data_IF_578109418574
#
_entry.id   IF_578109418574
#
_cell.length_a   1.000
_cell.length_b   1.000
_cell.length_c   1.000
_cell.angle_alpha   90.00
_cell.angle_beta   90.00
_cell.angle_gamma   90.00
#
_symmetry.space_group_name_H-M   'P 1'
#
loop_
_entity.id
_entity.type
_entity.pdbx_description
1 polymer ?
#
# COMPACT_ATOMS: atom_id res chain seq x y z
N UNK A 1 3.76 -11.03 19.03
CA UNK A 1 2.60 -9.71 18.72
C UNK A 1 1.29 -9.76 19.89
N UNK A 2 1.13 -8.58 20.34
CA UNK A 2 -0.08 -8.62 21.34
C UNK A 2 -1.07 -8.53 20.09
N UNK A 3 -2.30 -8.27 20.77
CA UNK A 3 -3.46 -8.36 19.25
C UNK A 3 -3.85 -7.83 18.53
N UNK A 4 -3.51 -6.13 19.32
CA UNK A 4 -3.32 -4.79 18.47
C UNK A 4 -2.32 -4.96 17.44
N UNK A 5 -0.89 -5.28 17.63
CA UNK A 5 -0.09 -5.23 16.64
C UNK A 5 -0.19 -6.38 15.49
N UNK A 6 -0.63 -7.44 15.89
CA UNK A 6 -1.20 -8.58 14.48
C UNK A 6 -2.29 -7.99 13.96
N UNK A 7 -3.14 -7.05 14.66
CA UNK A 7 -4.34 -6.75 13.79
C UNK A 7 -4.11 -5.39 12.90
N UNK A 8 -3.17 -5.12 13.37
CA UNK A 8 -2.34 -3.55 12.71
C UNK A 8 -1.51 -4.20 11.39
N UNK A 9 -1.06 -5.08 12.06
CA UNK A 9 0.23 -5.77 10.58
C UNK A 9 -0.62 -6.66 9.51
N UNK A 10 -1.91 -7.23 9.96
CA UNK A 10 -3.03 -7.59 9.36
C UNK A 10 -3.43 -6.81 7.97
N UNK A 11 -3.83 -5.66 8.99
CA UNK A 11 -4.29 -4.23 8.00
C UNK A 11 -3.51 -3.55 7.27
N UNK A 12 -1.85 -2.98 7.54
CA UNK A 12 -1.20 -2.93 6.71
C UNK A 12 -1.16 -3.96 5.40
N UNK A 13 -1.08 -4.70 5.72
CA UNK A 13 -0.51 -5.97 4.74
C UNK A 13 -1.92 -6.00 3.75
N UNK A 14 -3.28 -5.88 3.92
CA UNK A 14 -3.90 -5.99 2.88
C UNK A 14 -4.79 -4.42 2.14
N UNK A 15 -3.09 -3.20 2.79
CA UNK A 15 -3.28 -1.66 2.11
C UNK A 15 -1.90 -2.16 0.75
N UNK A 16 -1.05 -2.79 1.51
CA UNK A 16 0.06 -3.09 0.68
C UNK A 16 -0.54 -4.08 -0.78
N UNK A 17 -1.50 -5.33 -0.79
CA UNK A 17 -2.06 -6.24 -1.78
C UNK A 17 -3.15 -4.98 -2.53
N UNK A 18 -3.32 -4.30 -1.87
CA UNK A 18 -4.51 -3.51 -2.43
C UNK A 18 -3.62 -2.56 -3.59
N UNK A 19 -2.90 -1.67 -2.98
CA UNK A 19 -1.99 -0.79 -3.51
C UNK A 19 -1.14 -1.29 -4.62
N UNK A 20 -0.44 -2.95 -4.94
CA UNK A 20 -0.08 -3.37 -5.94
C UNK A 20 -0.79 -3.92 -6.65
N UNK A 21 -2.15 -4.06 -6.67
CA UNK A 21 -3.40 -4.41 -7.46
C UNK A 21 -3.74 -3.74 -8.36
N UNK A 22 -3.42 -4.05 -9.54
CA UNK A 22 -3.79 -2.55 -10.71
C UNK A 22 -5.31 -1.87 -10.43
N UNK A 23 -5.68 -1.16 -10.99
CA UNK A 23 -6.58 -0.78 -11.30
C UNK A 23 -7.56 -0.94 -12.61
N UNK A 24 -8.62 -1.02 -12.87
CA UNK A 24 -9.28 -1.62 -14.15
C UNK A 24 -8.96 -0.11 -14.93
N UNK A 25 -8.47 0.50 -15.01
CA UNK A 25 -7.63 1.85 -15.70
C UNK A 25 -6.18 1.53 -16.14
N UNK A 26 -5.54 0.67 -15.57
CA UNK A 26 -3.83 0.07 -15.78
C UNK A 26 -4.43 -1.53 -16.40
N UNK A 27 -5.32 -2.08 -16.62
CA UNK A 27 -5.59 -3.24 -16.94
C UNK A 27 -5.85 -3.30 -18.56
N UNK A 28 -4.97 -3.68 -19.22
CA UNK A 28 -5.48 -4.08 -20.97
C UNK A 28 -6.27 -5.59 -20.73
N UNK A 29 -7.30 -5.32 -21.02
CA UNK A 29 -7.80 -6.47 -21.72
C UNK A 29 -7.67 -8.00 -22.49
N UNK A 30 -6.71 -6.99 -23.57
CA UNK A 30 -6.52 -7.99 -25.00
C UNK A 30 -4.88 -8.36 -24.67
N UNK A 31 -4.45 -8.13 -23.29
CA UNK A 31 -3.20 -8.66 -22.70
C UNK A 31 -2.84 -9.85 -22.95
N UNK A 32 -2.35 -10.82 -23.55
CA UNK A 32 -1.74 -12.39 -22.99
C UNK A 32 -0.81 -12.03 -22.47
N UNK A 33 -0.79 -12.56 -20.73
CA UNK A 33 -0.18 -12.82 -19.72
C UNK A 33 -0.78 -12.69 -18.59
N UNK A 34 0.54 -12.63 -17.29
CA UNK A 34 0.21 -12.09 -15.77
C UNK A 34 -0.40 -10.58 -15.55
N UNK A 35 -1.21 -10.62 -14.91
CA UNK A 35 -1.47 -8.96 -14.88
C UNK A 35 -0.26 -8.08 -14.04
N UNK A 36 -0.10 -7.16 -14.74
CA UNK A 36 1.43 -6.61 -14.31
C UNK A 36 1.20 -5.44 -12.53
N UNK A 37 2.11 -6.08 -11.53
CA UNK A 37 2.06 -4.54 -10.97
C UNK A 37 1.30 -3.14 -10.97
N UNK A 38 0.48 -2.85 -9.93
CA UNK A 38 0.29 -1.28 -10.14
C UNK A 38 1.49 0.12 -10.49
N UNK A 39 1.42 0.45 -11.28
CA UNK A 39 1.97 1.85 -11.33
C UNK A 39 1.56 3.09 -11.03
N UNK A 40 0.84 3.07 -9.90
CA UNK A 40 0.08 3.79 -9.39
C UNK A 40 0.60 5.14 -8.26
N UNK A 41 0.30 5.95 -8.44
CA UNK A 41 1.43 6.94 -7.06
C UNK A 41 0.37 6.98 -6.03
N UNK A 42 -0.59 6.79 -5.94
CA UNK A 42 -2.05 7.15 -4.85
C UNK A 42 -2.56 5.81 -4.65
N UNK A 43 -3.57 6.26 -3.68
CA UNK A 43 -5.04 5.19 -3.42
C UNK A 43 -5.70 5.02 -4.84
N UNK A 44 -5.96 5.87 -5.69
CA UNK A 44 -7.01 5.92 -6.17
C UNK A 44 -6.63 6.47 -8.28
N UNK A 45 -5.40 6.60 -7.88
CA UNK A 45 -4.64 6.59 -9.51
C UNK A 45 -3.14 7.42 -8.86
N UNK A 46 -2.91 8.43 -10.26
CA UNK A 46 -1.76 8.50 -10.55
C UNK A 46 -1.41 10.39 -9.79
N UNK A 47 -2.77 10.79 -9.32
CA UNK A 47 -2.89 12.02 -8.41
C UNK A 47 -3.55 11.80 -7.19
N UNK A 48 -3.01 12.91 -6.22
CA UNK A 48 -3.72 12.76 -4.74
C UNK A 48 -5.02 13.25 -4.82
N UNK A 49 -5.96 11.65 -4.14
CA UNK A 49 -7.55 12.17 -3.97
C UNK A 49 -7.52 12.52 -2.24
N UNK A 50 -8.76 12.56 -1.74
CA UNK A 50 -9.31 13.11 -0.49
C UNK A 50 -8.99 11.54 0.16
N UNK A 51 -8.86 10.44 -0.25
CA UNK A 51 -8.71 9.22 0.65
C UNK A 51 -7.24 9.23 1.30
N UNK A 52 -6.10 9.57 0.17
CA UNK A 52 -4.74 9.82 0.42
C UNK A 52 -4.60 11.07 1.74
N UNK A 53 -5.64 12.23 2.10
CA UNK A 53 -4.94 13.02 2.54
C UNK A 53 -5.87 12.58 4.08
N UNK A 54 -6.46 11.47 3.97
CA UNK A 54 -6.96 10.93 5.23
C UNK A 54 -5.81 9.98 5.84
N UNK A 55 -5.33 9.26 4.88
CA UNK A 55 -4.40 7.64 5.04
C UNK A 55 -3.02 8.29 5.61
N UNK A 56 -2.32 9.40 4.64
CA UNK A 56 -1.27 9.59 4.68
C UNK A 56 -0.83 10.04 5.92
N UNK A 57 -1.60 10.66 6.55
CA UNK A 57 -1.24 11.33 7.91
C UNK A 57 -1.39 10.32 8.70
N UNK A 58 -1.73 9.07 9.15
CA UNK A 58 -2.14 8.20 9.60
C UNK A 58 -0.77 7.38 9.80
N UNK A 59 -0.78 7.24 8.07
CA UNK A 59 0.57 6.08 7.93
C UNK A 59 2.36 6.96 8.44
N UNK A 60 2.16 7.99 8.43
CA UNK A 60 3.33 8.74 8.52
C UNK A 60 3.54 8.51 9.99
N UNK A 61 2.72 9.13 10.99
CA UNK A 61 2.64 8.59 12.64
C UNK A 61 3.31 7.15 12.94
N UNK A 62 2.51 6.25 12.08
CA UNK A 62 3.06 4.95 12.02
C UNK A 62 4.51 4.75 12.02
N UNK A 63 4.82 5.09 10.68
CA UNK A 63 6.55 4.71 10.26
C UNK A 63 7.16 5.29 11.19
N UNK A 64 6.79 6.70 11.86
CA UNK A 64 7.63 7.45 12.90
C UNK A 64 7.83 7.13 14.45
N UNK A 65 6.30 6.96 14.71
CA UNK A 65 5.93 6.30 16.21
C UNK A 65 6.43 4.93 16.28
N UNK A 66 6.59 3.97 14.96
CA UNK A 66 6.41 2.38 15.19
C UNK A 66 7.97 1.81 14.52
N UNK A 67 9.38 2.24 14.94
CA UNK A 67 10.43 1.66 14.22
C UNK A 67 11.02 0.34 15.15
N UNK A 68 10.25 -0.46 15.55
CA UNK A 68 10.15 -1.72 15.67
C UNK A 68 9.48 -2.73 14.49
N UNK A 69 8.21 -1.77 13.79
CA UNK A 69 7.84 -2.47 12.41
C UNK A 69 8.73 -2.03 11.42
N UNK A 70 10.26 -3.01 11.42
CA UNK A 70 10.87 -2.40 10.17
C UNK A 70 10.12 -3.54 9.39
N UNK A 71 9.25 -2.67 8.18
CA UNK A 71 8.46 -3.03 7.45
C UNK A 71 9.52 -3.59 6.15
N UNK A 72 10.52 -4.05 6.60
CA UNK A 72 11.78 -4.28 6.11
C UNK A 72 11.97 -5.96 5.93
N UNK A 73 11.29 -6.35 4.92
CA UNK A 73 10.66 -7.74 4.84
C UNK A 73 10.01 -7.99 3.40
N UNK A 74 10.62 -7.59 2.56
CA UNK A 74 11.09 -8.60 1.21
C UNK A 74 9.72 -7.95 0.41
N UNK A 75 9.92 -6.93 -0.87
CA UNK A 75 9.32 -6.54 -2.05
C UNK A 75 7.99 -5.62 -1.76
N UNK A 76 7.67 -4.53 -0.65
CA UNK A 76 6.97 -3.93 -0.65
C UNK A 76 7.36 -2.63 -0.93
N UNK A 77 7.18 -1.90 -2.07
CA UNK A 77 7.43 -0.89 -2.14
C UNK A 77 7.20 0.61 -2.20
N UNK A 78 5.73 0.07 -1.62
CA UNK A 78 4.31 1.30 -1.04
C UNK A 78 4.71 2.21 -0.08
N UNK A 79 4.41 1.28 1.19
CA UNK A 79 4.78 1.57 2.52
C UNK A 79 6.33 2.17 2.53
N UNK A 80 7.27 2.00 1.77
CA UNK A 80 8.38 1.98 1.65
C UNK A 80 8.65 3.87 0.98
N UNK A 81 7.97 4.00 0.18
CA UNK A 81 7.67 5.34 -0.43
C UNK A 81 7.12 6.27 0.43
N UNK A 82 6.18 6.05 1.31
CA UNK A 82 5.34 6.90 1.94
C UNK A 82 6.41 6.85 3.18
#
# INVERSE_FOLDING_TARGET
LPPLEKALLKSLRHLDDFLRTPLSEEIDADAAGDLPESSRSFLDGPDLSLADCNLLPKLHILKVCSPKFNLKGEESTYIAMI
#
